data_IF_717995331458
#
_entry.id   IF_717995331458
#
_cell.length_a   1.000
_cell.length_b   1.000
_cell.length_c   1.000
_cell.angle_alpha   90.00
_cell.angle_beta   90.00
_cell.angle_gamma   90.00
#
_symmetry.space_group_name_H-M   'P 1'
#
loop_
_entity.id
_entity.type
_entity.pdbx_description
1 polymer ?
#
# COMPACT_ATOMS: atom_id res chain seq x y z
N UNK A 1 -9.54 -32.76 -44.14
CA UNK A 1 -8.29 -32.49 -43.02
C UNK A 1 -8.49 -30.82 -42.39
N UNK A 2 -9.04 -30.20 -42.79
CA UNK A 2 -9.69 -28.87 -42.02
C UNK A 2 -10.00 -28.89 -40.79
N UNK A 3 -10.90 -29.99 -40.73
CA UNK A 3 -11.91 -30.08 -39.62
C UNK A 3 -10.86 -31.01 -38.35
N UNK A 4 -9.96 -31.67 -38.75
CA UNK A 4 -8.91 -32.32 -37.64
C UNK A 4 -8.22 -31.15 -36.86
N UNK A 5 -7.14 -29.95 -37.93
CA UNK A 5 -6.58 -28.82 -37.28
C UNK A 5 -7.43 -28.11 -36.68
N UNK A 6 -8.85 -27.94 -36.94
CA UNK A 6 -9.77 -27.34 -36.23
C UNK A 6 -10.04 -27.97 -34.79
N UNK A 7 -9.99 -28.90 -34.78
CA UNK A 7 -10.73 -29.37 -33.81
C UNK A 7 -9.10 -30.14 -32.95
N UNK A 8 -7.99 -30.33 -33.23
CA UNK A 8 -6.38 -30.57 -32.85
C UNK A 8 -6.28 -28.98 -31.97
N UNK A 9 -7.02 -27.83 -32.67
CA UNK A 9 -6.92 -25.85 -32.23
C UNK A 9 -7.90 -25.92 -30.87
N UNK A 10 -8.67 -26.58 -31.00
CA UNK A 10 -9.75 -26.24 -30.24
C UNK A 10 -9.25 -27.28 -28.92
N UNK A 11 -8.94 -29.02 -28.70
CA UNK A 11 -8.12 -29.22 -28.04
C UNK A 11 -6.98 -28.79 -27.43
N UNK A 12 -6.42 -27.78 -27.93
CA UNK A 12 -5.01 -27.54 -27.44
C UNK A 12 -5.31 -26.26 -26.46
N UNK A 13 -6.69 -25.25 -27.17
CA UNK A 13 -6.97 -24.17 -26.19
C UNK A 13 -7.89 -24.64 -25.20
N UNK A 14 -8.66 -25.70 -25.35
CA UNK A 14 -9.90 -26.09 -23.92
C UNK A 14 -8.98 -26.37 -22.75
N UNK A 15 -7.84 -26.76 -22.50
CA UNK A 15 -6.76 -27.28 -21.74
C UNK A 15 -5.59 -26.51 -21.18
N UNK A 16 -5.49 -24.77 -21.09
CA UNK A 16 -5.36 -23.82 -20.47
C UNK A 16 -6.26 -23.50 -19.52
N UNK A 17 -5.55 -24.05 -18.21
CA UNK A 17 -5.96 -23.71 -17.14
C UNK A 17 -6.52 -22.39 -16.70
N UNK A 18 -7.77 -22.24 -16.43
CA UNK A 18 -8.20 -20.66 -16.68
C UNK A 18 -7.57 -20.72 -15.14
N UNK A 19 -6.56 -19.15 -15.00
CA UNK A 19 -5.61 -19.07 -13.96
C UNK A 19 -6.61 -17.62 -12.97
N UNK A 20 -8.02 -17.18 -14.05
CA UNK A 20 -8.66 -16.21 -13.52
C UNK A 20 -9.03 -16.41 -11.77
N UNK A 21 -9.05 -17.35 -11.51
CA UNK A 21 -9.67 -17.68 -9.13
C UNK A 21 -8.32 -16.88 -8.59
N UNK A 22 -7.43 -17.88 -9.08
CA UNK A 22 -6.20 -17.49 -8.54
C UNK A 22 -5.36 -16.28 -8.06
N UNK A 23 -5.76 -16.00 -9.59
CA UNK A 23 -5.24 -14.27 -10.11
C UNK A 23 -6.61 -13.00 -8.83
N UNK A 24 -7.51 -13.69 -9.21
CA UNK A 24 -8.54 -13.39 -8.76
C UNK A 24 -8.38 -13.05 -6.79
N UNK A 25 -7.74 -14.24 -6.32
CA UNK A 25 -7.27 -14.57 -5.15
C UNK A 25 -6.40 -13.25 -4.63
N UNK A 26 -5.30 -13.44 -5.49
CA UNK A 26 -3.89 -13.09 -4.96
C UNK A 26 -4.10 -11.49 -5.20
N UNK A 27 -5.24 -10.93 -6.37
CA UNK A 27 -5.35 -9.41 -6.11
C UNK A 27 -6.52 -9.01 -4.97
N UNK A 28 -7.29 -10.06 -4.86
CA UNK A 28 -8.71 -9.69 -3.95
C UNK A 28 -8.10 -9.56 -2.31
N UNK A 29 -7.35 -10.73 -1.84
CA UNK A 29 -6.61 -10.87 -0.30
C UNK A 29 -5.40 -9.97 -0.53
N UNK A 30 -4.44 -10.00 -1.34
CA UNK A 30 -3.52 -10.22 -1.41
C UNK A 30 -3.08 -8.22 -0.96
N UNK A 31 -3.97 -7.34 -2.28
CA UNK A 31 -4.31 -6.27 -1.96
C UNK A 31 -4.90 -5.94 -0.51
N UNK A 32 -5.90 -6.48 -0.03
CA UNK A 32 -6.47 -6.04 1.46
C UNK A 32 -5.68 -6.33 2.25
N UNK A 33 -4.55 -6.82 2.60
CA UNK A 33 -3.76 -7.44 3.52
C UNK A 33 -2.74 -6.10 3.17
N UNK A 34 -2.54 -5.63 1.77
CA UNK A 34 -1.76 -4.09 1.54
C UNK A 34 -2.04 -3.06 2.05
N UNK A 35 -3.69 -3.21 2.04
CA UNK A 35 -4.15 -1.42 2.51
C UNK A 35 -4.29 -2.05 4.01
N UNK A 36 -5.04 -3.33 4.26
CA UNK A 36 -4.27 -3.41 6.33
C UNK A 36 -2.83 -2.92 6.84
N UNK A 37 -1.80 -3.33 6.20
CA UNK A 37 -0.58 -2.85 6.35
C UNK A 37 -0.55 -1.74 6.35
N UNK A 38 -0.45 -0.80 5.00
CA UNK A 38 -0.69 0.68 4.97
C UNK A 38 -1.02 1.71 5.88
N UNK A 39 -2.79 1.16 6.65
CA UNK A 39 -3.57 1.90 7.67
C UNK A 39 -2.94 1.62 8.70
N UNK A 40 -1.94 0.29 9.42
CA UNK A 40 -1.44 0.42 10.23
C UNK A 40 0.05 1.40 10.32
N UNK A 41 0.50 1.58 9.37
CA UNK A 41 1.96 2.59 9.50
C UNK A 41 1.17 3.52 9.34
N UNK A 42 -0.03 4.00 8.51
CA UNK A 42 -0.40 5.45 8.84
C UNK A 42 -0.97 5.65 10.17
N UNK A 43 -1.49 5.00 11.18
CA UNK A 43 -1.96 5.01 12.51
C UNK A 43 -0.37 5.01 13.58
N UNK A 44 0.49 4.69 13.07
CA UNK A 44 1.64 4.27 13.51
C UNK A 44 2.42 5.91 13.34
N UNK A 45 2.55 6.53 12.00
CA UNK A 45 3.04 7.74 12.13
C UNK A 45 2.19 8.44 12.70
N UNK A 46 0.67 8.85 12.41
CA UNK A 46 0.02 9.69 13.49
C UNK A 46 0.90 10.09 14.92
N UNK A 47 1.10 8.59 15.24
CA UNK A 47 1.33 8.63 17.16
C UNK A 47 2.79 9.23 17.21
N UNK A 48 3.76 8.87 15.70
CA UNK A 48 4.76 9.43 16.06
C UNK A 48 4.62 11.20 16.10
N UNK A 49 4.16 11.49 14.73
CA UNK A 49 4.23 12.59 14.89
C UNK A 49 3.32 13.81 15.88
N UNK A 50 2.36 13.12 16.71
CA UNK A 50 1.80 13.59 17.64
C UNK A 50 3.15 13.50 19.33
N UNK A 51 3.95 12.47 19.04
CA UNK A 51 5.12 12.53 19.71
C UNK A 51 5.90 13.28 19.71
N UNK A 52 6.70 13.74 18.33
CA UNK A 52 7.25 14.34 18.36
C UNK A 52 6.72 16.00 18.16
N UNK A 53 5.52 16.33 18.11
CA UNK A 53 4.89 17.40 18.89
C UNK A 53 5.12 18.03 20.22
N UNK A 54 4.99 17.09 20.78
CA UNK A 54 4.96 16.92 22.74
C UNK A 54 6.41 17.18 23.12
N UNK A 55 7.86 16.55 22.14
CA UNK A 55 8.91 16.50 22.37
C UNK A 55 9.06 18.72 22.06
N UNK A 56 9.09 18.95 20.59
CA UNK A 56 8.96 20.14 20.20
C UNK A 56 8.69 21.32 21.22
N UNK A 57 7.48 20.98 22.04
CA UNK A 57 6.71 21.99 22.92
C UNK A 57 7.59 21.97 23.99
N UNK A 58 8.02 20.78 24.87
CA UNK A 58 8.73 20.76 25.79
C UNK A 58 10.51 21.15 25.30
N UNK A 59 10.82 21.25 24.33
CA UNK A 59 12.55 22.25 24.08
C UNK A 59 12.01 23.03 24.11
N UNK A 60 10.96 24.06 23.49
CA UNK A 60 10.96 25.23 23.21
C UNK A 60 10.26 25.63 24.72
N UNK A 61 10.10 25.12 25.92
CA UNK A 61 9.83 25.06 27.19
C UNK A 61 10.88 25.23 27.77
N UNK A 62 12.12 24.42 27.63
CA UNK A 62 13.24 24.18 27.95
C UNK A 62 14.64 25.03 27.69
N UNK A 63 14.32 25.69 26.61
CA UNK A 63 14.96 26.65 25.80
C UNK A 63 16.34 26.02 25.30
N UNK A 64 16.10 25.02 24.84
CA UNK A 64 17.12 23.94 24.23
C UNK A 64 16.63 23.75 22.72
N UNK A 65 17.17 24.64 21.87
CA UNK A 65 17.28 25.48 20.73
C UNK A 65 18.16 23.70 19.55
N UNK A 66 18.81 23.13 20.37
CA UNK A 66 19.38 22.21 19.21
C UNK A 66 18.54 20.99 19.58
N UNK A 67 17.50 20.72 20.15
CA UNK A 67 16.61 19.47 20.54
C UNK A 67 15.68 19.60 19.90
N UNK A 68 15.37 21.08 19.63
CA UNK A 68 14.49 21.59 18.63
C UNK A 68 14.12 21.21 17.29
N UNK A 69 15.45 21.71 16.93
CA UNK A 69 15.99 21.67 15.38
C UNK A 69 16.13 19.95 14.69
N UNK A 70 16.70 19.35 16.03
CA UNK A 70 16.67 17.47 15.80
C UNK A 70 15.00 17.36 15.45
N UNK A 71 14.00 17.67 16.41
CA UNK A 71 12.56 17.15 16.71
C UNK A 71 12.05 17.91 15.16
N UNK A 72 12.56 19.20 14.86
CA UNK A 72 11.75 19.53 13.59
C UNK A 72 11.96 18.72 12.40
N UNK A 73 13.42 18.15 12.27
CA UNK A 73 13.95 17.56 11.21
C UNK A 73 13.51 16.12 11.30
N UNK A 74 13.33 15.98 12.83
CA UNK A 74 12.09 14.22 12.35
C UNK A 74 10.52 14.60 12.28
N UNK A 75 10.08 15.67 12.60
CA UNK A 75 8.69 16.12 11.95
C UNK A 75 8.71 15.78 10.83
N UNK A 76 9.88 16.63 9.97
CA UNK A 76 9.51 16.42 8.13
C UNK A 76 9.36 15.02 7.77
N UNK A 77 10.45 14.11 7.96
CA UNK A 77 11.10 12.76 7.60
C UNK A 77 9.68 11.94 8.15
N UNK A 78 8.86 12.07 8.92
CA UNK A 78 7.86 11.33 9.43
C UNK A 78 6.63 11.98 8.38
N UNK A 79 6.50 13.54 8.12
CA UNK A 79 5.26 14.00 7.61
C UNK A 79 5.79 13.39 5.91
N UNK A 80 6.88 13.12 5.29
CA UNK A 80 6.76 12.18 4.43
C UNK A 80 6.87 11.05 4.10
N UNK A 81 7.38 10.08 4.79
CA UNK A 81 6.91 8.95 5.11
C UNK A 81 5.67 8.80 5.36
N UNK A 82 4.04 9.50 5.49
CA UNK A 82 3.27 9.52 5.80
C UNK A 82 2.82 9.76 4.52
N UNK A 83 3.00 11.01 3.96
CA UNK A 83 2.37 11.07 2.82
C UNK A 83 2.76 9.92 1.75
N UNK A 84 3.45 9.14 1.98
CA UNK A 84 4.01 8.31 0.61
C UNK A 84 3.10 7.02 0.96
N UNK A 85 3.05 6.87 2.55
CA UNK A 85 2.09 5.57 2.68
C UNK A 85 0.70 5.65 2.63
N UNK A 86 -0.19 6.62 2.47
CA UNK A 86 -1.10 7.50 2.18
C UNK A 86 -0.89 7.27 0.81
N UNK A 87 -0.64 7.61 0.08
CA UNK A 87 -0.90 7.47 -1.31
C UNK A 87 -0.43 5.81 -1.93
N UNK A 88 0.19 5.51 -1.22
CA UNK A 88 0.21 3.70 -1.75
C UNK A 88 -1.02 3.21 -1.05
N UNK A 89 -1.89 3.45 0.04
CA UNK A 89 -2.82 3.01 0.13
C UNK A 89 -4.44 3.24 -0.58
N UNK A 90 -3.77 4.39 -1.56
CA UNK A 90 -5.13 5.02 -2.10
C UNK A 90 -4.89 3.86 -3.48
N UNK A 91 -3.56 3.73 -4.16
CA UNK A 91 -3.45 3.37 -5.11
C UNK A 91 -3.64 1.69 -5.06
N UNK A 92 -3.02 1.07 -3.70
CA UNK A 92 -4.16 -0.36 -3.80
C UNK A 92 -5.68 -0.38 -3.80
N UNK A 93 -6.15 0.74 -3.13
CA UNK A 93 -7.64 0.50 -3.19
C UNK A 93 -8.47 0.70 -4.29
N UNK A 94 -7.23 1.77 -5.28
CA UNK A 94 -7.86 1.86 -6.45
C UNK A 94 -7.61 0.56 -7.66
N UNK A 95 -6.40 0.40 -7.36
CA UNK A 95 -6.19 -1.42 -8.32
C UNK A 95 -7.31 -2.38 -8.32
N UNK A 96 -6.76 -2.10 -6.49
CA UNK A 96 -8.29 -3.42 -6.39
C UNK A 96 -9.45 -3.25 -6.92
N UNK A 97 -9.90 -1.70 -6.82
CA UNK A 97 -11.25 -2.11 -7.69
C UNK A 97 -11.63 -1.91 -8.83
N UNK A 98 -10.55 -1.81 -9.81
CA UNK A 98 -10.67 -2.17 -11.13
C UNK A 98 -10.00 -3.35 -11.42
N UNK A 99 -9.57 -4.21 -10.67
CA UNK A 99 -9.06 -5.95 -10.88
C UNK A 99 -10.50 -6.41 -10.65
N UNK A 100 -10.97 -6.34 -8.94
CA UNK A 100 -12.03 -6.82 -8.87
C UNK A 100 -13.60 -6.86 -9.78
N UNK A 101 -13.44 -5.44 -10.56
CA UNK A 101 -14.41 -4.97 -11.82
C UNK A 101 -14.80 -6.01 -12.76
N UNK A 102 -13.66 -6.49 -13.11
CA UNK A 102 -13.09 -7.09 -14.38
C UNK A 102 -13.33 -8.71 -14.52
#
# INVERSE_FOLDING_TARGET
MKNFIAKLNIVFLADVPDFKPITDYIWGYGLAAVTAVCSLISLFLVFVLVKIGFRIAKASSDGDVEGRSAAIRDIIWASIGAALVFSATIAAGVFSAIFLKN
#
